data_IF_470947748900
#
_entry.id   IF_470947748900
#
_cell.length_a   1.000
_cell.length_b   1.000
_cell.length_c   1.000
_cell.angle_alpha   90.00
_cell.angle_beta   90.00
_cell.angle_gamma   90.00
#
_symmetry.space_group_name_H-M   'P 1'
#
loop_
_entity.id
_entity.type
_entity.pdbx_description
1 polymer ?
#
# COMPACT_ATOMS: atom_id res chain seq x y z
N UNK A 1 -13.43 -15.64 -57.19
CA UNK A 1 -12.96 -15.95 -55.76
C UNK A 1 -11.89 -15.34 -55.32
N UNK A 2 -12.01 -14.20 -54.71
CA UNK A 2 -12.20 -14.23 -53.31
C UNK A 2 -10.96 -14.46 -52.90
N UNK A 3 -9.87 -13.64 -51.99
CA UNK A 3 -9.86 -12.43 -51.29
C UNK A 3 -8.80 -12.55 -51.15
N UNK A 4 -7.97 -10.70 -50.83
CA UNK A 4 -6.58 -10.50 -50.55
C UNK A 4 -6.75 -9.92 -49.24
N UNK A 5 -6.90 -11.42 -48.46
CA UNK A 5 -6.48 -10.81 -46.99
C UNK A 5 -5.54 -9.66 -46.55
N UNK A 6 -5.93 -8.31 -46.33
CA UNK A 6 -4.88 -7.34 -45.96
C UNK A 6 -4.73 -7.53 -44.74
N UNK A 7 -3.46 -8.00 -44.29
CA UNK A 7 -2.77 -8.44 -42.63
C UNK A 7 -2.53 -6.78 -42.25
N UNK A 8 -3.54 -5.58 -42.22
CA UNK A 8 -3.27 -4.81 -41.62
C UNK A 8 -2.08 -4.95 -40.31
N UNK A 9 -1.08 -4.69 -40.27
CA UNK A 9 -0.18 -4.24 -39.00
C UNK A 9 -0.43 -3.27 -38.41
N UNK A 10 -1.22 -3.15 -37.46
CA UNK A 10 -1.74 -2.71 -36.29
C UNK A 10 -0.23 -2.39 -35.41
N UNK A 11 0.00 -1.50 -35.57
CA UNK A 11 2.05 -1.07 -34.70
C UNK A 11 1.14 -0.23 -33.74
N UNK A 12 0.95 -1.21 -32.46
CA UNK A 12 0.79 -0.88 -30.96
C UNK A 12 1.57 0.00 -30.65
N UNK A 13 1.70 1.47 -31.20
CA UNK A 13 2.89 2.44 -30.61
C UNK A 13 2.61 2.31 -29.12
N UNK A 14 4.05 2.19 -28.60
CA UNK A 14 4.02 1.74 -27.25
C UNK A 14 4.03 3.36 -27.22
N UNK A 15 2.68 3.61 -26.39
CA UNK A 15 2.32 5.31 -25.89
C UNK A 15 2.91 4.61 -24.35
N UNK A 16 3.91 5.07 -24.10
CA UNK A 16 4.93 5.81 -22.74
C UNK A 16 3.62 6.93 -21.99
N UNK A 17 2.69 6.01 -20.75
CA UNK A 17 2.28 6.44 -19.95
C UNK A 17 2.64 8.19 -19.83
N UNK A 18 1.77 9.39 -19.98
CA UNK A 18 2.24 10.24 -19.40
C UNK A 18 2.80 9.85 -17.71
N UNK A 19 4.52 10.21 -17.34
CA UNK A 19 4.45 9.94 -16.36
C UNK A 19 3.97 11.30 -15.81
N UNK A 20 3.12 11.13 -14.51
CA UNK A 20 2.97 12.36 -13.47
C UNK A 20 3.86 13.65 -13.31
N UNK A 21 4.18 14.65 -13.58
CA UNK A 21 4.82 15.68 -13.22
C UNK A 21 5.85 15.16 -11.41
N UNK A 22 6.93 14.46 -11.74
CA UNK A 22 7.31 14.41 -10.24
C UNK A 22 6.85 15.06 -9.18
N UNK A 23 6.45 16.52 -8.90
CA UNK A 23 5.73 17.45 -8.08
C UNK A 23 4.38 17.13 -7.66
N UNK A 24 3.88 16.40 -8.44
CA UNK A 24 2.51 15.86 -8.20
C UNK A 24 2.25 14.35 -7.20
N UNK A 25 3.40 13.81 -7.53
CA UNK A 25 3.66 12.48 -6.85
C UNK A 25 4.29 12.89 -5.53
N UNK A 26 5.46 13.77 -5.20
CA UNK A 26 6.08 14.55 -4.06
C UNK A 26 5.23 14.82 -3.16
N UNK A 27 4.08 15.56 -4.09
CA UNK A 27 2.68 16.28 -3.33
C UNK A 27 1.99 14.96 -2.30
N UNK A 28 1.42 14.27 -3.05
CA UNK A 28 1.06 13.34 -2.35
C UNK A 28 1.30 12.62 -1.26
N UNK A 29 3.03 12.47 -1.55
CA UNK A 29 3.57 11.77 -0.36
C UNK A 29 3.69 12.84 0.79
N UNK A 30 4.38 14.12 0.39
CA UNK A 30 4.20 15.19 1.39
C UNK A 30 3.00 15.10 2.40
N UNK A 31 1.89 15.34 1.57
CA UNK A 31 0.27 14.92 2.13
C UNK A 31 0.25 13.82 3.12
N UNK A 32 0.82 12.67 2.60
CA UNK A 32 0.55 11.68 3.43
C UNK A 32 1.71 11.36 4.12
N UNK A 33 2.93 11.92 4.45
CA UNK A 33 3.65 12.04 5.64
C UNK A 33 3.18 12.94 6.65
N UNK A 34 2.36 13.76 6.53
CA UNK A 34 2.12 14.35 7.25
C UNK A 34 0.87 13.98 7.98
N UNK A 35 -0.14 13.73 7.24
CA UNK A 35 -1.30 12.33 7.80
C UNK A 35 -0.67 11.39 8.26
N UNK A 36 0.18 10.90 8.46
CA UNK A 36 0.71 9.32 9.26
C UNK A 36 1.16 9.70 10.32
N UNK A 37 2.22 10.81 10.57
CA UNK A 37 2.74 12.20 11.38
C UNK A 37 1.62 12.03 12.32
N UNK A 38 0.99 12.96 12.21
CA UNK A 38 -0.32 13.34 13.10
C UNK A 38 -1.03 11.93 13.29
N UNK A 39 -1.42 10.96 12.66
CA UNK A 39 -1.82 9.70 13.33
C UNK A 39 -0.72 8.75 14.52
N UNK A 40 0.17 8.81 13.91
CA UNK A 40 1.52 8.37 15.06
C UNK A 40 2.34 8.95 15.77
N UNK A 41 1.70 10.26 16.56
CA UNK A 41 2.08 11.21 17.01
C UNK A 41 2.96 10.87 18.68
N UNK A 42 1.72 9.85 19.15
CA UNK A 42 2.38 9.41 20.65
C UNK A 42 3.44 8.11 20.87
N UNK A 43 4.08 8.17 19.80
CA UNK A 43 4.96 7.53 19.74
C UNK A 43 6.04 8.02 20.93
N UNK A 44 6.76 6.80 21.57
CA UNK A 44 7.84 7.17 22.82
C UNK A 44 9.00 7.98 21.95
N UNK A 45 9.53 8.71 22.99
CA UNK A 45 10.65 9.85 22.06
C UNK A 45 12.09 8.73 21.74
N UNK A 46 12.41 8.06 22.02
CA UNK A 46 13.12 6.71 22.18
C UNK A 46 13.31 6.54 20.75
N UNK A 47 12.07 6.07 19.86
CA UNK A 47 11.73 4.98 18.59
C UNK A 47 11.12 6.03 17.42
N UNK A 48 11.24 7.49 18.01
CA UNK A 48 10.95 8.55 16.77
C UNK A 48 11.78 8.69 15.50
N UNK A 49 12.94 7.98 15.99
CA UNK A 49 13.92 8.37 14.40
C UNK A 49 13.52 7.08 13.54
N UNK A 50 13.26 6.04 13.92
CA UNK A 50 12.33 4.84 13.64
C UNK A 50 11.19 4.59 12.99
N UNK A 51 10.48 5.55 13.81
CA UNK A 51 8.91 5.67 13.11
C UNK A 51 9.13 6.32 11.72
N UNK A 52 9.93 7.67 11.88
CA UNK A 52 9.88 8.53 11.03
C UNK A 52 10.39 7.81 9.47
N UNK A 53 11.19 7.25 9.74
CA UNK A 53 11.85 6.30 8.59
C UNK A 53 10.73 5.90 8.08
N UNK A 54 9.86 4.84 8.96
CA UNK A 54 8.57 4.36 8.40
C UNK A 54 7.41 4.80 7.67
N UNK A 55 7.36 5.85 7.88
CA UNK A 55 6.06 6.78 7.73
C UNK A 55 6.70 7.68 6.60
N UNK A 56 7.88 7.79 6.01
CA UNK A 56 8.31 7.91 4.89
C UNK A 56 8.31 7.03 3.67
N UNK A 57 8.58 6.13 3.87
CA UNK A 57 8.74 5.07 3.62
C UNK A 57 6.91 4.40 3.38
N UNK A 58 5.98 4.23 4.17
CA UNK A 58 4.63 4.14 4.14
C UNK A 58 4.13 5.28 3.15
N UNK A 59 4.28 6.34 3.42
CA UNK A 59 4.01 7.35 2.25
C UNK A 59 4.30 7.44 0.87
N UNK A 60 5.46 6.85 0.78
CA UNK A 60 6.09 6.49 -0.57
C UNK A 60 5.42 5.39 -1.17
N UNK A 61 5.14 4.33 -0.66
CA UNK A 61 4.26 3.19 -0.96
C UNK A 61 2.50 3.57 -1.01
N UNK A 62 2.47 4.33 -0.20
CA UNK A 62 0.54 4.81 -0.58
C UNK A 62 0.56 5.79 -1.65
N UNK A 63 1.30 6.31 -1.99
CA UNK A 63 1.41 6.98 -3.34
C UNK A 63 1.77 6.01 -4.55
N UNK A 64 2.55 5.33 -4.68
CA UNK A 64 3.05 4.31 -5.65
C UNK A 64 1.76 3.37 -5.89
N UNK A 65 1.08 3.07 -4.62
CA UNK A 65 -0.38 1.75 -5.03
C UNK A 65 -1.50 2.62 -5.64
N UNK A 66 -1.74 4.20 -5.50
CA UNK A 66 -2.23 4.45 -6.09
C UNK A 66 -2.13 4.77 -7.73
N UNK A 67 -0.97 4.89 -8.33
CA UNK A 67 -0.45 4.95 -9.25
C UNK A 67 -0.60 3.51 -9.93
N UNK A 68 -0.46 2.35 -9.51
CA UNK A 68 0.14 1.02 -9.70
C UNK A 68 -1.80 0.73 -10.00
N UNK A 69 -2.58 1.19 -9.17
CA UNK A 69 -3.76 1.25 -9.68
C UNK A 69 -4.26 1.82 -10.71
N UNK A 70 -4.30 2.71 -10.95
CA UNK A 70 -4.57 3.72 -12.15
C UNK A 70 -4.07 2.59 -13.14
N UNK A 71 -2.83 2.34 -13.38
CA UNK A 71 -2.63 1.50 -14.46
C UNK A 71 -3.44 0.22 -14.53
N UNK A 72 -3.85 -0.54 -13.46
CA UNK A 72 -4.58 -1.89 -13.43
C UNK A 72 -6.02 -1.28 -14.04
N UNK A 73 -6.53 -0.44 -13.51
CA UNK A 73 -8.02 0.03 -13.67
C UNK A 73 -7.54 0.50 -15.43
N UNK A 74 -6.88 0.87 -15.91
CA UNK A 74 -6.56 1.36 -17.25
C UNK A 74 -6.37 0.12 -18.11
N UNK A 75 -5.32 -0.87 -17.75
CA UNK A 75 -4.99 -1.84 -18.67
C UNK A 75 -5.27 -3.03 -18.77
N UNK A 76 -6.31 -3.35 -17.05
CA UNK A 76 -6.90 -4.82 -16.54
C UNK A 76 -5.68 -5.53 -15.99
N UNK A 77 -6.48 -6.65 -15.38
CA UNK A 77 -5.27 -7.43 -14.89
C UNK A 77 -4.27 -8.20 -15.58
N UNK A 78 -4.57 -8.45 -16.94
CA UNK A 78 -4.02 -9.43 -17.75
C UNK A 78 -3.61 -8.78 -18.93
N UNK A 79 -2.42 -9.33 -19.37
CA UNK A 79 -1.45 -8.35 -20.24
C UNK A 79 -1.33 -9.46 -21.56
N UNK A 80 -1.50 -9.11 -22.55
CA UNK A 80 -1.16 -9.69 -24.03
C UNK A 80 0.50 -9.78 -24.13
N UNK A 81 0.98 -10.99 -23.83
CA UNK A 81 2.62 -11.16 -24.44
C UNK A 81 3.07 -11.82 -25.41
N UNK A 82 3.77 -10.70 -26.47
CA UNK A 82 4.38 -11.74 -27.58
C UNK A 82 5.26 -12.18 -27.43
N UNK A 83 5.62 -13.47 -28.22
CA UNK A 83 6.58 -14.46 -27.92
C UNK A 83 6.77 -15.30 -29.29
N UNK A 84 7.70 -14.70 -30.08
CA UNK A 84 7.75 -14.67 -31.69
C UNK A 84 6.25 -14.62 -32.55
N UNK A 85 6.04 -15.68 -32.99
CA UNK A 85 5.13 -15.91 -34.04
C UNK A 85 3.58 -16.33 -32.82
N UNK A 86 3.86 -16.36 -31.86
CA UNK A 86 2.43 -16.54 -30.86
C UNK A 86 2.71 -15.60 -29.84
N UNK A 87 1.46 -15.86 -28.91
CA UNK A 87 1.29 -14.89 -27.80
C UNK A 87 0.87 -15.37 -26.62
N UNK A 88 0.74 -15.32 -25.39
CA UNK A 88 0.31 -15.83 -24.13
C UNK A 88 0.14 -14.60 -23.49
N UNK A 89 -1.48 -15.38 -22.39
CA UNK A 89 -2.14 -14.31 -21.40
C UNK A 89 -1.06 -14.37 -20.11
N UNK A 90 -0.46 -13.35 -19.55
CA UNK A 90 0.10 -13.32 -18.41
C UNK A 90 -0.43 -12.15 -17.84
N UNK A 91 -0.42 -12.24 -15.97
CA UNK A 91 -0.77 -11.43 -14.97
C UNK A 91 0.21 -9.77 -15.44
N UNK A 92 -0.62 -8.92 -16.17
CA UNK A 92 0.27 -7.43 -15.93
C UNK A 92 0.82 -7.24 -15.00
N UNK A 93 2.25 -6.75 -15.06
CA UNK A 93 3.44 -6.04 -14.32
C UNK A 93 2.92 -5.45 -13.00
N UNK A 94 2.09 -4.29 -13.29
CA UNK A 94 1.45 -3.23 -12.43
C UNK A 94 0.86 -4.10 -11.22
N UNK A 95 -0.42 -5.27 -11.64
CA UNK A 95 -1.16 -5.72 -11.03
C UNK A 95 0.14 -6.71 -9.61
N UNK A 96 1.08 -7.25 -10.36
CA UNK A 96 1.92 -7.96 -9.73
C UNK A 96 3.04 -7.15 -8.28
N UNK A 97 2.86 -5.96 -9.25
CA UNK A 97 4.20 -4.73 -7.81
C UNK A 97 2.66 -4.38 -6.92
N UNK A 98 1.60 -4.15 -7.64
CA UNK A 98 0.40 -3.60 -6.54
C UNK A 98 0.35 -4.65 -5.47
N UNK A 99 0.10 -6.30 -5.96
CA UNK A 99 0.12 -7.35 -4.77
C UNK A 99 0.92 -7.45 -3.81
N UNK A 100 2.73 -6.96 -4.22
CA UNK A 100 3.47 -7.19 -3.47
C UNK A 100 3.95 -5.88 -2.56
N UNK A 101 3.11 -5.38 -3.12
CA UNK A 101 3.56 -3.84 -2.77
C UNK A 101 2.31 -3.22 -1.20
N UNK A 102 1.27 -4.02 -1.60
CA UNK A 102 -0.18 -3.43 -0.93
C UNK A 102 0.44 -4.47 0.98
N UNK A 103 0.86 -5.49 0.36
CA UNK A 103 1.53 -6.71 1.77
C UNK A 103 2.24 -5.56 2.34
N UNK A 104 3.56 -5.45 1.73
CA UNK A 104 4.53 -4.32 2.54
C UNK A 104 3.89 -3.09 2.92
N UNK A 105 3.42 -2.33 2.56
CA UNK A 105 2.62 -1.50 3.16
C UNK A 105 1.71 -1.87 4.46
N UNK A 106 1.12 -2.71 4.56
CA UNK A 106 0.56 -3.18 5.52
C UNK A 106 0.82 -3.68 6.69
N UNK A 107 2.74 -4.36 5.94
CA UNK A 107 3.43 -4.45 7.05
C UNK A 107 3.83 -3.76 7.62
N UNK A 108 4.46 -2.53 7.37
CA UNK A 108 4.78 -1.18 7.74
C UNK A 108 4.01 -0.54 8.60
N UNK A 109 2.50 -0.08 8.47
CA UNK A 109 1.16 0.44 8.45
C UNK A 109 1.25 -0.51 10.87
N UNK A 110 1.59 -1.90 10.23
CA UNK A 110 1.20 -2.72 11.53
C UNK A 110 2.53 -2.15 12.27
N UNK A 111 3.53 -2.13 11.80
CA UNK A 111 4.94 -1.85 12.45
C UNK A 111 4.82 -0.66 13.31
N UNK A 112 4.40 0.56 12.32
CA UNK A 112 4.34 1.84 13.40
C UNK A 112 3.21 1.59 14.00
N UNK A 113 2.13 0.92 14.18
CA UNK A 113 0.95 0.74 14.99
C UNK A 113 1.26 -0.21 16.46
N UNK A 114 2.34 -0.96 16.23
CA UNK A 114 2.88 -1.52 17.51
C UNK A 114 4.15 -0.78 18.10
N UNK A 115 4.65 0.22 17.62
CA UNK A 115 5.17 1.20 18.12
C UNK A 115 4.40 2.14 19.25
N UNK A 116 2.72 2.18 19.37
CA UNK A 116 1.98 3.43 19.90
C UNK A 116 1.76 2.22 21.45
N UNK A 117 1.99 3.54 22.39
CA UNK A 117 1.60 2.94 23.72
C UNK A 117 0.38 1.81 23.40
N UNK A 118 0.73 0.59 24.30
CA UNK A 118 -0.18 -0.36 24.60
C UNK A 118 -1.04 -0.06 25.82
N UNK A 119 -2.49 0.21 25.31
CA UNK A 119 -3.52 0.53 26.66
C UNK A 119 -2.87 -0.55 27.43
N UNK A 120 -2.60 -0.48 28.54
CA UNK A 120 -3.02 -1.27 29.55
C UNK A 120 -4.22 -1.63 30.32
N UNK A 121 -4.28 -3.54 29.78
CA UNK A 121 -5.97 -3.69 30.38
C UNK A 121 -6.20 -2.98 31.72
N UNK A 122 -7.17 -2.41 31.33
CA UNK A 122 -7.57 -1.98 32.83
C UNK A 122 -7.88 -3.22 33.51
N UNK A 123 -7.38 -3.56 34.92
CA UNK A 123 -7.91 -4.41 35.79
C UNK A 123 -9.16 -4.56 36.01
N UNK A 124 -9.83 -5.36 35.15
CA UNK A 124 -11.17 -5.86 35.45
C UNK A 124 -11.46 -5.67 37.11
N UNK A 125 -11.13 -5.32 38.09
CA UNK A 125 -11.66 -5.89 39.37
C UNK A 125 -12.59 -7.26 39.46
N UNK A 126 -12.58 -8.24 39.34
CA UNK A 126 -13.23 -9.27 39.16
C UNK A 126 -14.32 -9.81 40.60
N UNK A 127 -14.37 -8.62 41.75
CA UNK A 127 -15.49 -8.38 43.01
C UNK A 127 -14.52 -10.02 43.77
N UNK A 128 -12.94 -10.37 43.10
CA UNK A 128 -12.51 -11.18 44.73
C UNK A 128 -12.37 -9.82 45.92
N UNK A 129 -11.26 -9.05 45.84
CA UNK A 129 -11.01 -8.05 46.92
C UNK A 129 -12.10 -7.38 47.35
N UNK A 130 -13.39 -7.41 47.12
CA UNK A 130 -14.51 -6.78 47.67
C UNK A 130 -14.95 -7.70 48.53
N UNK A 131 -15.11 -8.71 47.87
CA UNK A 131 -15.70 -10.17 48.57
C UNK A 131 -15.33 -10.62 49.71
N UNK A 132 -13.30 -10.59 49.59
CA UNK A 132 -12.62 -10.87 50.69
C UNK A 132 -12.98 -10.18 51.83
N UNK A 133 -12.92 -8.83 51.64
CA UNK A 133 -13.25 -7.79 52.41
C UNK A 133 -14.21 -7.60 53.30
N UNK A 134 -15.12 -7.75 52.65
CA UNK A 134 -16.60 -7.90 53.14
C UNK A 134 -16.99 -8.80 54.51
N UNK A 135 -15.79 -9.93 54.82
CA UNK A 135 -16.00 -10.90 55.81
C UNK A 135 -15.12 -10.49 57.36
N UNK A 136 -15.45 -9.36 57.45
CA UNK A 136 -14.83 -9.02 58.86
C UNK A 136 -16.16 -8.94 59.58
N UNK A 137 -16.30 -9.38 60.72
CA UNK A 137 -17.48 -9.91 61.83
C UNK A 137 -18.84 -10.38 61.40
#
# INVERSE_FOLDING_TARGET
MATKKASTKLKKTIVRQPKEPIKEKDKKINNEIRRLTGIFKDIEKNKRLTSKGLIEEAAYMKATLVELKASIDENGPIDEMQQGEYSILREHPALKAYNSMVQRYTTVIKQLSDLLPKELPKEVSDGFDEFVGGRSD
#
